data_IF_467573928178
#
_entry.id   IF_467573928178
#
_cell.length_a   1.000
_cell.length_b   1.000
_cell.length_c   1.000
_cell.angle_alpha   90.00
_cell.angle_beta   90.00
_cell.angle_gamma   90.00
#
_symmetry.space_group_name_H-M   'P 1'
#
loop_
_entity.id
_entity.type
_entity.pdbx_description
1 polymer ?
#
# COMPACT_ATOMS: atom_id res chain seq x y z
N UNK A 1 38.97 -31.44 -2.97
CA UNK A 1 37.73 -31.05 -2.37
C UNK A 1 36.51 -30.29 -3.31
N UNK A 2 36.06 -31.26 -3.07
CA UNK A 2 34.71 -30.30 -4.47
C UNK A 2 33.72 -29.64 -3.18
N UNK A 3 33.84 -28.39 -3.56
CA UNK A 3 32.48 -26.83 -2.62
C UNK A 3 31.27 -27.38 -3.88
N UNK A 4 30.41 -27.43 -3.66
CA UNK A 4 29.25 -27.16 -4.21
C UNK A 4 27.89 -26.18 -3.55
N UNK A 5 27.97 -25.49 -4.11
CA UNK A 5 26.20 -24.81 -4.31
C UNK A 5 26.15 -24.21 -2.75
N UNK A 6 25.42 -22.80 -3.17
CA UNK A 6 24.86 -22.47 -2.47
C UNK A 6 23.62 -21.57 -3.52
N UNK A 7 22.29 -22.73 -2.75
CA UNK A 7 20.85 -22.59 -3.59
C UNK A 7 20.65 -21.21 -3.61
N UNK A 8 20.00 -20.47 -4.67
CA UNK A 8 18.52 -20.20 -4.45
C UNK A 8 17.48 -19.22 -3.19
N UNK A 9 17.49 -18.21 -3.67
CA UNK A 9 16.75 -16.95 -2.28
C UNK A 9 15.23 -17.28 -2.77
N UNK A 10 14.50 -18.24 -2.43
CA UNK A 10 13.33 -18.88 -2.26
C UNK A 10 12.61 -18.01 -1.39
N UNK A 11 12.01 -16.92 -1.96
CA UNK A 11 10.72 -16.29 -1.26
C UNK A 11 9.42 -16.00 -2.16
N UNK A 12 9.44 -17.44 -2.14
CA UNK A 12 7.74 -17.72 -2.96
C UNK A 12 6.91 -17.90 -1.81
N UNK A 13 6.84 -16.70 -1.12
CA UNK A 13 5.11 -16.56 -0.32
C UNK A 13 4.06 -16.75 -0.75
N UNK A 14 3.35 -18.13 -0.84
CA UNK A 14 2.43 -18.58 -0.99
C UNK A 14 1.31 -18.19 0.59
N UNK A 15 0.81 -16.47 0.31
CA UNK A 15 0.25 -15.86 1.23
C UNK A 15 -1.41 -16.46 0.68
N UNK A 16 -1.54 -17.90 1.81
CA UNK A 16 -2.88 -18.65 1.94
C UNK A 16 -3.49 -17.49 3.42
N UNK A 17 -4.81 -17.04 2.94
CA UNK A 17 -5.10 -16.50 3.83
C UNK A 17 -4.62 -15.72 5.19
N UNK A 18 -4.41 -14.49 4.93
CA UNK A 18 -4.17 -14.09 6.45
C UNK A 18 -4.94 -12.49 6.18
N UNK A 19 -5.99 -12.09 6.87
CA UNK A 19 -6.64 -11.03 7.49
C UNK A 19 -5.61 -10.20 8.57
N UNK A 20 -4.25 -10.12 8.41
CA UNK A 20 -3.41 -9.04 8.77
C UNK A 20 -3.73 -7.74 8.42
N UNK A 21 -4.75 -6.63 9.64
CA UNK A 21 -4.87 -5.18 9.37
C UNK A 21 -3.61 -4.65 8.36
N UNK A 22 -4.51 -4.48 7.11
CA UNK A 22 -3.31 -4.27 5.50
C UNK A 22 -2.62 -2.90 5.94
N UNK A 23 -1.66 -2.92 5.47
CA UNK A 23 -1.02 -1.69 5.90
C UNK A 23 -0.34 -1.00 4.49
N UNK A 24 -0.21 0.41 4.78
CA UNK A 24 0.20 1.00 3.28
C UNK A 24 0.65 1.77 3.90
N UNK A 25 2.06 3.01 2.98
CA UNK A 25 2.74 4.06 3.08
C UNK A 25 1.85 5.08 2.64
N UNK A 26 2.01 6.15 3.16
CA UNK A 26 1.13 7.95 2.72
C UNK A 26 2.20 7.90 1.04
N UNK A 27 1.30 8.40 0.02
CA UNK A 27 2.55 9.07 -0.74
C UNK A 27 3.01 10.32 -0.43
N UNK A 28 2.27 10.94 0.07
CA UNK A 28 2.48 12.34 0.75
C UNK A 28 3.74 12.55 1.79
N UNK A 29 4.18 11.93 2.76
CA UNK A 29 4.48 11.74 3.94
C UNK A 29 5.56 10.56 4.59
N UNK A 30 5.02 9.60 3.79
CA UNK A 30 5.81 8.51 4.37
C UNK A 30 5.09 7.26 5.68
N UNK A 31 4.19 8.29 5.91
CA UNK A 31 3.65 7.35 7.36
C UNK A 31 3.17 6.29 7.30
N UNK A 32 2.95 5.33 8.01
CA UNK A 32 1.88 4.15 8.22
C UNK A 32 0.73 4.56 8.03
N UNK A 33 -0.25 4.04 7.10
CA UNK A 33 -1.74 4.08 6.96
C UNK A 33 -1.94 2.24 7.45
N UNK A 34 -2.85 1.91 8.22
CA UNK A 34 -3.46 0.99 8.42
C UNK A 34 -5.21 1.04 8.46
N UNK A 35 -5.60 0.13 7.87
CA UNK A 35 -6.83 -0.10 7.47
C UNK A 35 -7.47 -1.52 7.76
N UNK A 36 -8.35 -1.66 9.04
CA UNK A 36 -8.90 -2.81 9.00
C UNK A 36 -9.67 -3.58 8.05
N UNK A 37 -10.56 -3.31 7.41
CA UNK A 37 -11.03 -3.66 5.78
C UNK A 37 -11.34 -2.13 5.08
N UNK A 38 -10.63 -2.82 3.69
CA UNK A 38 -9.84 -1.52 3.31
C UNK A 38 -10.98 -1.82 1.62
N UNK A 39 -11.36 -0.82 1.19
CA UNK A 39 -12.42 -1.11 0.10
C UNK A 39 -12.06 -0.29 -1.36
N UNK A 40 -11.80 -1.12 -2.46
CA UNK A 40 -11.57 -0.22 -3.36
C UNK A 40 -12.37 1.08 -3.87
N UNK A 41 -12.24 1.88 -4.28
CA UNK A 41 -12.74 3.12 -4.44
C UNK A 41 -13.54 4.04 -3.02
N UNK A 42 -12.52 3.79 -1.95
CA UNK A 42 -12.81 4.62 -0.82
C UNK A 42 -12.27 5.28 -0.62
N UNK A 43 -12.03 6.96 0.16
CA UNK A 43 -11.64 7.55 0.30
C UNK A 43 -11.23 7.69 1.63
N UNK A 44 -9.90 7.83 2.14
CA UNK A 44 -9.44 8.29 3.74
C UNK A 44 -8.38 9.12 4.00
N UNK A 45 -8.81 9.99 4.96
CA UNK A 45 -7.51 10.72 5.56
C UNK A 45 -6.39 9.70 5.78
N UNK A 46 -4.60 10.22 5.70
CA UNK A 46 -3.61 10.20 6.18
C UNK A 46 -3.93 10.83 7.69
N UNK A 47 -3.59 9.94 9.04
CA UNK A 47 -3.72 10.35 10.15
C UNK A 47 -2.49 10.77 10.57
N UNK A 48 -1.33 11.74 9.97
CA UNK A 48 -0.33 12.13 9.65
C UNK A 48 -0.33 14.04 9.03
N UNK A 49 -0.70 13.37 7.66
CA UNK A 49 -0.84 14.56 7.24
C UNK A 49 -1.87 14.79 6.93
N UNK A 50 -3.11 14.47 7.07
CA UNK A 50 -4.76 14.83 6.88
C UNK A 50 -4.99 14.93 5.05
N UNK A 51 -3.93 14.28 4.37
CA UNK A 51 -4.30 14.42 3.18
C UNK A 51 -5.34 13.28 2.54
N UNK A 52 -5.98 14.02 1.89
CA UNK A 52 -7.44 12.46 1.02
C UNK A 52 -6.65 11.79 0.01
N UNK A 53 -6.97 10.44 0.30
CA UNK A 53 -6.18 9.47 -0.50
C UNK A 53 -7.64 8.35 -0.87
N UNK A 54 -7.79 7.93 -1.97
CA UNK A 54 -8.06 6.92 -2.82
C UNK A 54 -7.72 5.80 -2.13
N UNK A 55 -8.71 4.72 -1.63
CA UNK A 55 -7.94 3.44 -2.17
C UNK A 55 -8.02 2.57 -3.34
N UNK A 56 -7.18 2.22 -4.03
CA UNK A 56 -6.95 1.82 -5.49
C UNK A 56 -7.06 0.30 -5.73
N UNK A 57 -6.53 -0.13 -4.32
CA UNK A 57 -6.74 -1.84 -4.05
C UNK A 57 -6.69 -1.90 -3.09
N UNK A 58 -7.41 -3.16 -2.46
CA UNK A 58 -7.91 -3.78 -1.14
C UNK A 58 -6.47 -4.69 -0.97
N UNK A 59 -6.26 -5.79 -1.73
CA UNK A 59 -5.17 -6.84 -1.42
C UNK A 59 -4.52 -6.75 -2.90
N UNK A 60 -3.20 -6.46 -3.18
CA UNK A 60 -2.50 -5.67 -1.42
C UNK A 60 -3.41 -4.33 -1.44
N UNK A 61 -3.26 -3.79 -0.41
CA UNK A 61 -3.50 -2.35 -0.18
C UNK A 61 -2.95 -1.58 -1.02
N UNK A 62 -3.32 -0.51 -1.46
CA UNK A 62 -2.55 0.65 -1.83
C UNK A 62 -3.75 1.54 -2.10
N UNK A 63 -3.06 2.68 -2.36
CA UNK A 63 -3.73 4.22 -2.27
C UNK A 63 -3.19 5.40 -2.86
N UNK A 64 -3.87 6.23 -3.18
CA UNK A 64 -3.07 6.97 -4.23
C UNK A 64 -4.23 8.48 -3.96
N UNK A 65 -3.12 9.27 -4.68
CA UNK A 65 -4.12 10.82 -4.55
C UNK A 65 -5.47 10.80 -5.04
N UNK A 66 -6.48 11.49 -4.73
CA UNK A 66 -8.08 11.60 -5.22
C UNK A 66 -7.83 12.35 -6.42
N UNK A 67 -8.77 11.90 -7.25
CA UNK A 67 -9.02 13.08 -8.48
C UNK A 67 -9.10 14.46 -8.60
N UNK A 68 -9.94 14.67 -7.05
CA UNK A 68 -9.89 15.76 -6.83
C UNK A 68 -8.59 16.68 -6.48
N UNK A 69 -7.70 15.69 -5.81
CA UNK A 69 -6.50 16.24 -5.14
C UNK A 69 -5.82 16.24 -6.75
N UNK A 70 -5.44 15.15 -7.68
CA UNK A 70 -4.59 15.43 -8.85
C UNK A 70 -4.93 16.54 -9.35
N UNK A 71 -5.92 17.20 -9.45
CA UNK A 71 -6.62 18.38 -10.60
C UNK A 71 -6.24 19.48 -9.68
N UNK A 72 -6.10 19.73 -8.34
CA UNK A 72 -5.29 20.93 -7.91
C UNK A 72 -3.50 20.94 -7.67
N UNK A 73 -3.13 19.55 -8.88
CA UNK A 73 -1.88 19.93 -8.75
C UNK A 73 -1.79 19.99 -10.38
N UNK A 74 -2.34 19.51 -11.25
CA UNK A 74 -2.62 19.74 -12.40
C UNK A 74 -2.41 21.41 -13.27
N UNK A 75 -3.53 22.45 -12.33
CA UNK A 75 -4.08 23.69 -12.72
C UNK A 75 -2.63 24.96 -12.19
N UNK A 76 -1.35 24.35 -13.12
CA UNK A 76 -0.40 25.48 -13.06
C UNK A 76 0.50 25.40 -14.79
#
# INVERSE_FOLDING_TARGET
MKVTNGTSDSVEVKSKREARNPKTRCPNCDSIIKVVKPRGGAVIACPRCGVELEIISADPFQVDFTEDWQSEWEEE
#
